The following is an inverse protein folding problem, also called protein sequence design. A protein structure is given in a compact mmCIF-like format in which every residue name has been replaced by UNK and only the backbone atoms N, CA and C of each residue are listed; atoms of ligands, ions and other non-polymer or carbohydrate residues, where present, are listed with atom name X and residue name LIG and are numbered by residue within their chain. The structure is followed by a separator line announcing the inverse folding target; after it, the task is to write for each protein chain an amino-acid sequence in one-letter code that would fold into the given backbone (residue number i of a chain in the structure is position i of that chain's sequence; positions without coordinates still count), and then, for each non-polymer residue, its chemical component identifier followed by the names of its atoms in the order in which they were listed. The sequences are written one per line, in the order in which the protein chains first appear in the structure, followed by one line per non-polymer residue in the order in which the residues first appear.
data_IF_584410758819
#
_entry.id   IF_584410758819
#
_cell.length_a   1.000
_cell.length_b   1.000
_cell.length_c   1.000
_cell.angle_alpha   90.00
_cell.angle_beta   90.00
_cell.angle_gamma   90.00
#
_symmetry.space_group_name_H-M   'P 1'
#
loop_
_entity.id
_entity.type
_entity.pdbx_description
1 polymer ?
#
# COMPACT_ATOMS: atom_id res chain seq x y z
N UNK A 1 -17.00 9.60 1.39
CA UNK A 1 -16.59 9.31 -0.39
C UNK A 1 -15.13 8.83 -0.97
N UNK A 2 -15.28 7.17 -0.83
CA UNK A 2 -14.27 6.52 -1.08
C UNK A 2 -14.34 6.05 -2.47
N UNK A 3 -14.85 6.28 -3.21
CA UNK A 3 -15.43 5.50 -4.56
C UNK A 3 -14.42 5.66 -5.89
N UNK A 4 -13.68 6.71 -5.97
CA UNK A 4 -13.02 6.72 -6.71
C UNK A 4 -11.36 6.17 -6.99
N UNK A 5 -10.72 5.86 -6.32
CA UNK A 5 -9.53 4.87 -6.21
C UNK A 5 -9.99 3.29 -6.36
N UNK A 6 -11.10 3.04 -6.26
CA UNK A 6 -11.50 1.32 -6.28
C UNK A 6 -12.18 0.86 -7.62
N UNK A 7 -12.53 1.68 -8.40
CA UNK A 7 -12.84 1.74 -9.77
C UNK A 7 -11.60 1.41 -10.36
N UNK A 8 -10.86 2.11 -10.49
CA UNK A 8 -9.73 2.07 -11.28
C UNK A 8 -8.97 0.76 -10.44
N UNK A 9 -8.80 -0.10 -9.69
CA UNK A 9 -8.34 -1.61 -9.31
C UNK A 9 -8.83 -2.24 -10.02
N UNK A 10 -10.47 -2.06 -10.39
CA UNK A 10 -11.32 -2.94 -11.09
C UNK A 10 -11.11 -2.71 -12.71
N UNK A 11 -10.65 -1.51 -12.73
CA UNK A 11 -10.56 -1.48 -14.44
C UNK A 11 -9.38 -1.70 -15.11
N UNK A 12 -8.77 -2.49 -13.82
CA UNK A 12 -7.02 -3.08 -14.94
C UNK A 12 -7.96 -4.26 -15.41
N UNK A 13 -8.74 -4.51 -16.29
CA UNK A 13 -9.56 -5.91 -16.82
C UNK A 13 -8.87 -6.14 -17.85
N UNK A 14 -7.71 -5.31 -18.24
CA UNK A 14 -6.85 -5.54 -20.06
C UNK A 14 -5.76 -6.48 -19.24
N UNK A 15 -5.59 -7.05 -18.48
CA UNK A 15 -4.24 -7.29 -17.94
C UNK A 15 -5.06 -8.83 -17.59
N UNK A 16 -4.01 -9.88 -18.15
CA UNK A 16 -4.33 -11.16 -18.50
C UNK A 16 -3.46 -11.73 -16.97
N UNK A 17 -4.48 -12.68 -16.34
CA UNK A 17 -4.55 -13.15 -15.13
C UNK A 17 -3.73 -12.85 -14.08
N UNK A 18 -2.04 -13.50 -15.02
CA UNK A 18 -0.95 -13.81 -14.30
C UNK A 18 -0.18 -11.98 -14.21
N UNK A 19 -0.20 -11.49 -14.82
CA UNK A 19 0.31 -9.99 -14.95
C UNK A 19 -0.69 -9.39 -13.57
N UNK A 20 -1.80 -9.47 -13.92
CA UNK A 20 -2.54 -8.73 -12.87
C UNK A 20 -1.95 -9.42 -11.08
N UNK A 21 -2.14 -10.70 -10.75
CA UNK A 21 -1.12 -10.96 -9.59
C UNK A 21 -0.35 -10.63 -9.17
N UNK A 22 0.72 -10.11 -10.53
CA UNK A 22 2.18 -9.67 -10.28
C UNK A 22 2.09 -8.30 -9.99
N UNK A 23 1.40 -7.71 -10.97
CA UNK A 23 1.06 -5.98 -10.47
C UNK A 23 0.35 -5.55 -9.13
N UNK A 24 -0.63 -6.87 -8.42
CA UNK A 24 -1.12 -6.54 -7.19
C UNK A 24 -0.21 -6.73 -5.99
N UNK A 25 0.47 -7.93 -6.04
CA UNK A 25 1.47 -8.62 -5.40
C UNK A 25 2.49 -7.38 -5.02
N UNK A 26 3.03 -6.09 -6.25
CA UNK A 26 4.17 -5.31 -6.31
C UNK A 26 3.52 -4.04 -5.23
N UNK A 27 2.17 -4.08 -6.17
CA UNK A 27 1.46 -2.98 -5.31
C UNK A 27 1.21 -2.96 -3.91
N UNK A 28 0.67 -4.52 -3.68
CA UNK A 28 0.82 -4.60 -2.06
C UNK A 28 2.12 -4.34 -1.30
N UNK A 29 3.37 -5.06 -1.82
CA UNK A 29 4.63 -4.58 -1.35
C UNK A 29 5.07 -3.32 -1.34
N UNK A 30 5.00 -2.43 -2.16
CA UNK A 30 5.40 -1.39 -1.63
C UNK A 30 4.69 -0.74 -0.74
N UNK A 31 2.96 -0.69 -0.95
CA UNK A 31 2.23 -0.37 0.10
C UNK A 31 2.50 -0.49 1.66
N UNK A 32 2.69 -1.64 1.97
CA UNK A 32 3.50 -2.49 3.63
C UNK A 32 4.98 -1.53 3.43
N UNK A 33 5.56 -0.80 2.49
CA UNK A 33 7.08 -0.38 2.94
C UNK A 33 7.38 0.72 3.43
N UNK A 34 7.63 0.75 5.02
CA UNK A 34 7.82 1.94 5.67
C UNK A 34 8.47 2.79 4.86
N UNK A 35 7.81 3.89 5.06
CA UNK A 35 7.82 5.47 4.64
C UNK A 35 7.29 5.77 3.30
N UNK A 36 6.76 4.95 2.49
CA UNK A 36 5.50 5.21 1.21
C UNK A 36 4.78 5.88 1.68
N UNK A 37 4.14 5.80 3.03
CA UNK A 37 2.84 6.65 2.81
C UNK A 37 2.87 7.79 3.24
N UNK A 38 4.14 8.09 3.76
CA UNK A 38 4.76 9.87 4.55
C UNK A 38 5.15 10.29 2.73
N UNK A 39 4.97 9.69 1.56
CA UNK A 39 5.50 10.56 0.39
C UNK A 39 4.42 11.07 0.36
N UNK A 40 4.84 12.18 -0.65
CA UNK A 40 3.38 13.66 -0.68
C UNK A 40 3.04 13.91 -2.25
N UNK A 41 4.16 13.45 -2.82
CA UNK A 41 4.27 13.87 -4.51
C UNK A 41 4.37 12.38 -5.33
N UNK A 42 3.82 12.22 -6.30
CA UNK A 42 4.03 11.52 -7.51
C UNK A 42 5.34 11.06 -7.88
N UNK A 43 6.39 11.68 -8.20
CA UNK A 43 7.60 11.54 -8.10
C UNK A 43 8.68 11.37 -7.10
N UNK A 44 8.10 11.34 -5.73
CA UNK A 44 9.07 10.59 -4.86
C UNK A 44 8.60 9.07 -4.50
N UNK A 45 7.14 9.22 -5.00
CA UNK A 45 6.58 7.90 -4.66
C UNK A 45 6.68 6.71 -5.91
N UNK A 46 7.05 7.25 -7.32
CA UNK A 46 7.84 6.73 -8.10
C UNK A 46 9.10 6.42 -8.17
N UNK A 47 10.40 7.21 -7.05
CA UNK A 47 11.37 7.32 -6.70
C UNK A 47 11.83 5.77 -6.06
N UNK A 48 10.96 5.87 -4.78
CA UNK A 48 10.61 4.87 -3.99
C UNK A 48 10.34 3.50 -4.27
N UNK A 49 9.17 3.11 -4.98
CA UNK A 49 8.45 2.45 -5.75
C UNK A 49 9.88 1.74 -6.63
N UNK A 50 10.35 2.31 -7.25
CA UNK A 50 11.76 1.67 -8.18
C UNK A 50 12.63 1.39 -7.14
N UNK A 51 12.74 1.69 -6.55
CA UNK A 51 14.02 0.97 -5.05
C UNK A 51 13.51 -0.15 -4.74
N UNK A 52 12.00 -0.38 -4.17
CA UNK A 52 11.19 -1.58 -3.90
C UNK A 52 11.29 -2.17 -4.84
N UNK A 53 11.05 -1.71 -6.06
CA UNK A 53 10.93 -2.86 -7.01
C UNK A 53 12.17 -4.08 -7.94
N UNK A 54 13.04 -2.84 -7.40
CA UNK A 54 14.80 -3.33 -7.88
C UNK A 54 15.09 -4.40 -7.07
N UNK A 55 14.86 -4.27 -5.49
CA UNK A 55 14.92 -5.35 -4.07
C UNK A 55 14.24 -6.75 -4.71
N UNK A 56 12.90 -7.09 -5.63
CA UNK A 56 12.62 -7.94 -6.41
C UNK A 56 12.89 -8.32 -8.09
N UNK A 57 14.04 -7.93 -7.88
CA UNK A 57 14.23 -8.08 -9.92
C UNK A 57 13.72 -7.51 -10.67
N UNK A 58 12.95 -6.62 -10.19
CA UNK A 58 11.68 -6.01 -11.39
C UNK A 58 12.13 -4.24 -12.25
N UNK A 59 11.83 -3.81 -12.93
CA UNK A 59 11.14 -2.79 -13.37
C UNK A 59 10.26 -1.76 -13.28
N UNK A 60 10.39 -1.27 -13.02
CA UNK A 60 8.97 -0.09 -12.98
C UNK A 60 7.87 0.39 -13.89
N UNK A 61 9.25 0.35 -14.59
CA UNK A 61 9.26 1.90 -16.03
C UNK A 61 8.56 1.05 -16.68
N UNK A 62 8.40 -0.34 -16.79
CA UNK A 62 8.15 -1.90 -17.55
C UNK A 62 6.71 -0.96 -17.96
N UNK A 63 5.87 -1.27 -19.15
CA UNK A 63 4.32 -1.00 -18.99
C UNK A 63 3.63 -1.86 -18.53
N UNK A 64 4.08 -2.69 -18.34
CA UNK A 64 3.55 -4.34 -17.77
C UNK A 64 2.72 -3.67 -16.32
N UNK A 65 3.32 -2.50 -14.87
CA UNK A 65 3.17 -2.64 -14.23
C UNK A 65 3.33 -0.58 -14.48
N UNK A 66 2.64 -0.10 -15.41
CA UNK A 66 1.62 1.28 -15.56
C UNK A 66 0.46 0.88 -14.59
N UNK A 67 0.12 1.98 -13.63
CA UNK A 67 -0.38 2.06 -12.10
C UNK A 67 -0.16 1.52 -11.35
N UNK A 68 0.79 0.53 -11.16
CA UNK A 68 0.66 0.07 -9.92
C UNK A 68 1.47 0.81 -8.79
N UNK A 69 1.78 2.01 -9.13
CA UNK A 69 1.93 2.91 -8.12
C UNK A 69 0.71 3.80 -7.15
N UNK A 70 -0.37 4.25 -8.10
CA UNK A 70 -1.60 4.07 -7.96
C UNK A 70 -2.24 2.97 -7.27
N UNK A 71 -2.27 1.75 -7.76
CA UNK A 71 -2.69 -0.06 -7.00
C UNK A 71 -2.47 0.63 -5.46
N UNK A 72 -0.82 0.58 -5.66
CA UNK A 72 -0.31 1.05 -4.01
C UNK A 72 -0.93 2.06 -3.21
N UNK A 73 -1.00 3.01 -3.56
CA UNK A 73 -1.82 4.32 -2.83
C UNK A 73 -2.83 3.98 -2.70
N UNK A 74 -4.01 3.33 -3.07
CA UNK A 74 -5.22 2.78 -2.80
C UNK A 74 -5.26 1.41 -1.79
N UNK A 75 -4.44 0.85 -2.00
CA UNK A 75 -4.07 -0.55 -0.55
C UNK A 75 -3.55 0.33 0.02
N UNK A 76 -2.98 1.26 0.17
CA UNK A 76 -2.22 1.93 1.44
C UNK A 76 -3.34 2.59 2.03
N UNK A 77 -4.00 3.57 1.48
CA UNK A 77 -5.03 4.18 2.20
C UNK A 77 -6.48 3.59 2.32
N UNK A 78 -6.93 2.98 1.92
CA UNK A 78 -8.44 2.23 2.30
C UNK A 78 -8.05 0.29 2.92
N UNK A 79 -6.51 0.31 2.60
CA UNK A 79 -5.83 -1.35 3.67
C UNK A 79 -5.30 -0.90 4.84
N UNK A 80 -4.01 -0.72 3.81
CA UNK A 80 -2.71 -0.81 5.32
C UNK A 80 -3.33 0.25 5.91
N UNK A 81 -3.22 1.65 5.97
CA UNK A 81 -3.50 2.69 6.92
C UNK A 81 -4.79 2.26 7.97
N UNK A 82 -5.75 2.40 7.48
CA UNK A 82 -6.81 1.57 8.42
C UNK A 82 -6.39 1.07 9.33
N UNK A 83 -6.20 -0.51 8.72
CA UNK A 83 -5.44 -1.69 9.91
C UNK A 83 -4.75 -0.89 10.86
N UNK A 84 -3.57 -0.24 10.10
CA UNK A 84 -2.32 -0.10 11.17
C UNK A 84 -3.34 0.78 12.29
N UNK A 85 -4.13 1.72 12.08
CA UNK A 85 -4.63 2.27 12.40
C UNK A 85 -5.36 2.25 13.57
N UNK A 86 -6.25 0.76 13.36
CA UNK A 86 -7.02 0.16 14.65
C UNK A 86 -6.58 -0.78 15.29
N UNK A 87 -5.25 -1.36 14.51
CA UNK A 87 -3.88 -1.90 15.66
C UNK A 87 -3.23 -1.29 16.64
N UNK A 88 -3.42 0.46 16.83
CA UNK A 88 -2.73 1.55 17.51
C UNK A 88 -4.20 2.09 18.59
N UNK A 89 -5.33 1.65 17.67
CA UNK A 89 -6.04 2.25 18.92
C UNK A 89 -6.21 1.99 20.52
N UNK A 90 -6.09 0.64 20.34
CA UNK A 90 -6.04 0.28 22.14
C UNK A 90 -4.52 0.18 23.36
N UNK A 91 -3.69 0.72 21.95
CA UNK A 91 -2.48 1.28 22.61
C UNK A 91 -2.12 2.73 22.96
N UNK A 92 -2.74 3.51 22.19
CA UNK A 92 -2.70 5.21 21.64
C UNK A 92 -3.61 5.13 22.46
N UNK A 93 -3.78 6.49 22.98
CA UNK A 93 -4.58 7.28 23.86
C UNK A 93 -5.21 8.55 23.05
N UNK A 94 -4.57 8.63 21.99
CA UNK A 94 -5.06 9.63 21.26
C UNK A 94 -4.95 9.45 19.50
N UNK A 95 -5.46 9.85 18.47
CA UNK A 95 -5.66 9.97 17.26
C UNK A 95 -4.18 10.89 16.42
N UNK A 96 -4.01 12.01 17.76
CA UNK A 96 -2.82 12.63 17.72
C UNK A 96 -1.59 12.58 17.65
N UNK A 97 -1.59 11.03 18.44
CA UNK A 97 -0.28 10.19 19.23
C UNK A 97 -0.05 8.55 17.51
N UNK A 98 -1.11 8.54 17.25
CA UNK A 98 -1.15 7.97 16.39
C UNK A 98 -0.47 8.22 14.58
N UNK A 99 -1.16 9.72 14.81
CA UNK A 99 -0.43 10.33 13.85
C UNK A 99 1.00 10.65 13.65
N UNK A 100 1.21 10.86 15.01
CA UNK A 100 3.17 11.26 15.30
C UNK A 100 3.43 9.79 14.98
N UNK A 101 3.30 8.42 15.40
CA UNK A 101 3.70 7.59 15.29
C UNK A 101 4.04 6.42 13.71
N UNK A 102 2.79 7.19 12.87
CA UNK A 102 2.68 6.72 11.71
C UNK A 102 3.17 7.68 10.67
N UNK A 103 3.37 9.21 11.13
CA UNK A 103 4.26 9.93 10.50
C UNK A 103 3.10 10.67 9.36
N UNK A 104 2.11 10.84 10.06
CA UNK A 104 0.55 11.45 8.45
C UNK A 104 -0.04 12.66 10.32
N UNK A 105 -0.63 13.34 9.01
CA UNK A 105 -1.94 14.36 9.96
C UNK A 105 -3.01 13.61 10.40
N UNK A 106 -3.06 14.25 11.77
CA UNK A 106 -4.12 13.93 12.88
C UNK A 106 -5.50 13.51 11.84
N UNK A 107 -6.15 14.29 10.99
CA UNK A 107 -7.21 14.36 9.74
C UNK A 107 -7.11 13.50 8.63
N UNK A 108 -6.08 12.88 8.53
CA UNK A 108 -5.45 11.13 7.72
C UNK A 108 -5.63 10.12 8.62
N UNK A 109 -5.54 10.43 9.63
CA UNK A 109 -5.69 9.41 10.67
C UNK A 109 -7.59 9.01 11.18
N UNK A 110 -8.04 10.44 10.99
CA UNK A 110 -9.62 10.32 11.54
C UNK A 110 -10.02 9.56 10.39
N UNK A 111 -9.58 10.39 9.01
CA UNK A 111 -9.99 9.49 8.10
C UNK A 111 -10.15 8.01 7.60
N UNK A 112 -8.75 7.70 8.14
CA UNK A 112 -8.40 5.92 8.08
C UNK A 112 -8.99 5.38 8.89
N UNK A 113 -9.85 5.84 10.35
CA UNK A 113 -10.64 5.47 11.42
C UNK A 113 -11.89 5.17 10.22
N UNK A 114 -12.30 5.96 9.76
CA UNK A 114 -13.89 5.84 9.39
C UNK A 114 -13.95 4.91 7.63
N UNK A 115 -13.02 4.55 7.93
CA UNK A 115 -12.36 3.70 5.95
C UNK A 115 -12.73 2.10 6.96
N UNK A 116 -13.73 1.67 6.14
CA UNK A 116 -13.58 0.33 6.09
C UNK A 116 -13.05 -0.29 5.27
N UNK A 117 -12.10 -1.02 5.24
CA UNK A 117 -11.24 -1.88 3.94
C UNK A 117 -12.47 -2.61 3.13
N UNK A 118 -12.29 -2.05 2.04
CA UNK A 118 -12.90 -2.32 0.57
C UNK A 118 -12.55 -3.67 0.75
N UNK A 119 -13.98 -4.62 0.28
CA UNK A 119 -13.43 -6.06 0.00
C UNK A 119 -12.48 -7.05 -1.37
N UNK A 120 -12.61 -6.01 -1.90
CA UNK A 120 -11.09 -6.38 -3.19
C UNK A 120 -9.74 -5.55 -2.52
N UNK A 121 -9.85 -4.84 -1.79
CA UNK A 121 -8.71 -4.27 -1.24
C UNK A 121 -8.05 -5.46 -0.24
N UNK A 122 -8.94 -5.91 0.46
CA UNK A 122 -8.73 -7.39 1.60
C UNK A 122 -8.02 -8.07 0.79
N UNK A 123 -8.94 -8.43 0.15
CA UNK A 123 -8.45 -9.59 -1.28
C UNK A 123 -7.34 -10.24 -1.14
N UNK A 124 -7.20 -8.61 -1.72
CA UNK A 124 -5.09 -8.25 -2.77
C UNK A 124 -4.30 -8.53 -0.96
N UNK A 125 -4.80 -7.95 0.15
CA UNK A 125 -3.89 -7.78 1.20
C UNK A 125 -3.69 -9.41 1.47
N UNK A 126 -4.78 -9.90 1.48
CA UNK A 126 -4.91 -11.77 2.34
C UNK A 126 -4.40 -12.53 1.74
N UNK A 127 -4.15 -12.36 -0.15
CA UNK A 127 -3.67 -13.35 -1.38
C UNK A 127 -1.92 -12.96 -0.92
N UNK A 128 -2.03 -11.60 -0.97
CA UNK A 128 -0.41 -11.54 -0.76
C UNK A 128 0.02 -11.48 0.37
N UNK A 129 -0.31 -11.69 1.77
CA UNK A 129 0.13 -11.91 2.72
C UNK A 129 1.81 -12.60 3.08
N UNK A 130 2.00 -14.00 2.26
CA UNK A 130 2.67 -14.80 2.34
C UNK A 130 4.12 -14.30 1.68
N UNK A 131 3.66 -13.22 0.49
CA UNK A 131 5.01 -12.12 -0.12
C UNK A 131 5.18 -10.79 0.55
N UNK A 132 4.48 -10.90 1.55
CA UNK A 132 4.95 -9.41 2.27
C UNK A 132 5.67 -10.10 3.77
N UNK A 133 5.67 -11.73 4.18
CA UNK A 133 6.04 -12.33 4.79
C UNK A 133 7.29 -12.25 4.29
N UNK A 134 8.01 -13.04 3.61
CA UNK A 134 9.03 -13.09 2.65
C UNK A 134 9.71 -11.85 2.36
N UNK A 135 9.16 -10.70 2.09
CA UNK A 135 9.58 -9.47 1.93
C UNK A 135 10.14 -8.80 3.03
N UNK A 136 9.69 -8.36 4.22
CA UNK A 136 9.57 -8.12 5.38
C UNK A 136 11.03 -8.99 6.27
N UNK A 137 11.13 -10.34 6.04
CA UNK A 137 12.36 -10.92 6.28
C UNK A 137 13.48 -10.40 5.41
N UNK A 138 13.55 -10.25 4.04
CA UNK A 138 14.54 -10.00 3.25
C UNK A 138 15.10 -8.38 4.13
N UNK A 139 13.94 -7.64 4.02
CA UNK A 139 14.59 -6.10 4.66
C UNK A 139 14.94 -5.97 6.04
N UNK A 140 14.87 -7.19 7.13
CA UNK A 140 15.46 -7.31 8.02
C UNK A 140 16.85 -7.93 8.25
N UNK A 141 17.30 -8.72 6.93
CA UNK A 141 18.51 -8.89 6.87
C UNK A 141 18.94 -8.13 6.23
N UNK A 142 18.86 -7.40 5.04
CA UNK A 142 19.51 -6.30 3.99
C UNK A 142 20.22 -4.99 4.92
N UNK A 143 19.84 -4.62 6.26
CA UNK A 143 20.69 -4.00 6.90
C UNK A 143 21.41 -4.81 8.19
#
# INVERSE_FOLDING_TARGET
MCYAGLRKISENHEMGPRNRKKHNAMACAIAHTPGFGALRNKEQRLEFSREVMASFGEDITNKKYYGVIHTAECIYEFGVLPIRVNELLDSCESTKEIAKLLGHTKLRIERALDCRPDGIIKQIIDENKKILINFERRQRYSN
#
